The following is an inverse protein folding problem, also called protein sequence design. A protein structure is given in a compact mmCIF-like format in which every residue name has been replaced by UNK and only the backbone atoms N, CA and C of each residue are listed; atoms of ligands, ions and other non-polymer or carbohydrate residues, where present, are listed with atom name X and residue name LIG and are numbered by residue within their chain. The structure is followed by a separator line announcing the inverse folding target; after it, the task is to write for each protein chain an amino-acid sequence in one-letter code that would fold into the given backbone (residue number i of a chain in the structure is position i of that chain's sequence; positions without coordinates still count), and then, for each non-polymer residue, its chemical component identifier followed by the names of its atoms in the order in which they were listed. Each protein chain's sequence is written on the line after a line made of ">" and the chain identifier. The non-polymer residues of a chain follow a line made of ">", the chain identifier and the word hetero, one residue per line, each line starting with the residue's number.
data_IF_927456815265
#
_entry.id   IF_927456815265
#
_cell.length_a   1.000
_cell.length_b   1.000
_cell.length_c   1.000
_cell.angle_alpha   90.00
_cell.angle_beta   90.00
_cell.angle_gamma   90.00
#
_symmetry.space_group_name_H-M   'P 1'
#
loop_
_entity.id
_entity.type
_entity.pdbx_description
1 polymer ?
#
# COMPACT_ATOMS: atom_id res chain seq x y z
N UNK A 1 -13.01 10.59 27.20
CA UNK A 1 -14.87 9.54 26.24
C UNK A 1 -13.40 8.35 26.58
N UNK A 2 -14.71 7.17 26.98
CA UNK A 2 -14.19 5.96 27.56
C UNK A 2 -13.26 5.24 26.63
N UNK A 3 -13.54 5.36 25.07
CA UNK A 3 -12.50 4.92 23.93
C UNK A 3 -11.43 5.46 24.18
N UNK A 4 -10.60 6.71 24.87
CA UNK A 4 -9.54 7.10 24.41
C UNK A 4 -8.43 6.28 25.79
N UNK A 5 -9.31 5.37 27.01
CA UNK A 5 -9.04 5.17 27.62
C UNK A 5 -8.59 3.27 27.49
N UNK A 6 -7.44 3.37 27.99
CA UNK A 6 -7.29 1.31 27.97
C UNK A 6 -8.25 0.61 28.48
N UNK A 7 -8.51 -0.84 28.30
CA UNK A 7 -9.65 -1.35 28.74
C UNK A 7 -8.93 -1.84 30.52
N UNK A 8 -7.67 -1.62 30.07
CA UNK A 8 -6.77 -2.02 31.56
C UNK A 8 -7.44 -1.07 32.79
N UNK A 9 -7.34 0.31 32.24
CA UNK A 9 -7.85 1.10 32.87
C UNK A 9 -9.15 0.63 33.57
N UNK A 10 -9.82 0.17 33.09
CA UNK A 10 -10.77 -0.55 33.80
C UNK A 10 -10.61 -2.19 34.70
N UNK A 11 -9.77 -2.86 34.68
CA UNK A 11 -9.24 -3.85 35.29
C UNK A 11 -9.17 -5.08 34.32
N UNK A 12 -9.50 -4.95 32.98
CA UNK A 12 -9.75 -5.86 32.29
C UNK A 12 -8.52 -6.34 31.60
N UNK A 13 -7.72 -7.93 31.61
CA UNK A 13 -6.78 -8.01 30.76
C UNK A 13 -6.68 -8.38 29.29
N UNK A 14 -7.06 -6.96 28.75
CA UNK A 14 -6.75 -6.75 27.44
C UNK A 14 -6.43 -5.26 26.81
N UNK A 15 -5.94 -5.39 25.41
CA UNK A 15 -5.17 -4.26 25.27
C UNK A 15 -6.18 -3.48 24.01
N UNK A 16 -7.10 -3.82 23.88
CA UNK A 16 -8.31 -2.95 22.78
C UNK A 16 -9.54 -3.40 23.57
N UNK A 17 -10.25 -2.21 23.52
CA UNK A 17 -12.02 -2.70 23.57
C UNK A 17 -12.92 -3.19 22.50
N UNK A 18 -13.63 -3.98 22.95
CA UNK A 18 -14.81 -5.36 22.31
C UNK A 18 -15.80 -4.33 22.23
N UNK A 19 -17.16 -4.77 21.73
CA UNK A 19 -18.28 -4.07 21.81
C UNK A 19 -19.27 -5.13 22.99
N UNK A 20 -18.94 -6.23 23.13
CA UNK A 20 -19.34 -7.15 24.34
C UNK A 20 -18.62 -5.83 25.64
N UNK A 21 -17.56 -6.19 26.03
CA UNK A 21 -16.66 -5.21 27.09
C UNK A 21 -17.17 -3.74 27.16
N UNK A 22 -17.15 -3.24 26.23
CA UNK A 22 -17.79 -1.62 25.99
C UNK A 22 -19.32 -1.51 26.80
N UNK A 23 -20.00 -2.74 25.99
CA UNK A 23 -21.65 -2.49 26.58
C UNK A 23 -21.53 -3.17 28.07
N UNK A 24 -20.55 -4.11 28.50
CA UNK A 24 -20.83 -4.39 30.18
C UNK A 24 -20.89 -3.28 31.32
N UNK A 25 -19.35 -2.62 30.73
CA UNK A 25 -18.93 -1.32 31.05
C UNK A 25 -20.16 -0.18 31.30
N UNK A 26 -20.22 0.37 29.99
CA UNK A 26 -21.92 1.03 29.90
C UNK A 26 -23.09 1.09 30.67
N UNK A 27 -23.18 -0.34 30.72
CA UNK A 27 -24.34 -0.76 31.64
C UNK A 27 -23.76 -0.59 33.21
N UNK A 28 -22.67 -0.83 33.65
CA UNK A 28 -22.36 -1.03 34.77
C UNK A 28 -22.09 0.54 35.49
N UNK A 29 -21.71 1.66 34.28
CA UNK A 29 -21.19 2.60 34.80
C UNK A 29 -22.66 3.87 34.58
N UNK A 30 -23.70 3.20 33.88
CA UNK A 30 -24.88 4.52 33.53
C UNK A 30 -25.94 3.65 33.98
N UNK A 31 -26.09 2.35 34.97
CA UNK A 31 -27.19 2.00 35.51
C UNK A 31 -28.23 1.21 33.79
N UNK A 32 -27.98 0.57 33.08
CA UNK A 32 -28.61 0.75 32.09
C UNK A 32 -28.25 -1.19 31.41
N UNK A 33 -29.42 -0.99 30.90
CA UNK A 33 -29.81 -2.65 30.55
C UNK A 33 -29.62 -2.97 28.56
N UNK A 34 -28.24 -2.53 28.02
CA UNK A 34 -27.81 -2.03 26.44
C UNK A 34 -27.57 -3.88 26.08
N UNK A 35 -27.99 -4.04 25.09
CA UNK A 35 -27.72 -4.90 24.16
C UNK A 35 -26.31 -4.77 23.39
N UNK A 36 -25.29 -5.75 23.03
CA UNK A 36 -24.39 -5.20 22.09
C UNK A 36 -24.19 -4.92 21.01
N UNK A 37 -25.41 -5.10 20.56
CA UNK A 37 -26.13 -4.72 19.12
C UNK A 37 -27.00 -2.99 19.05
N UNK A 38 -27.46 -3.22 20.10
CA UNK A 38 -27.74 -1.79 20.82
C UNK A 38 -26.91 -0.97 20.82
N UNK A 39 -25.89 -0.72 21.81
CA UNK A 39 -24.28 0.13 21.80
C UNK A 39 -23.93 -0.02 20.24
N UNK A 40 -23.36 -1.16 19.74
CA UNK A 40 -22.96 -0.88 18.27
C UNK A 40 -23.37 0.29 17.29
N UNK A 41 -24.90 -0.30 17.49
CA UNK A 41 -26.07 1.53 16.36
C UNK A 41 -25.75 2.72 17.03
N UNK A 42 -25.22 2.72 18.72
CA UNK A 42 -25.10 4.30 19.19
C UNK A 42 -24.11 4.31 18.91
N UNK A 43 -22.74 4.23 18.99
CA UNK A 43 -21.42 4.04 18.54
C UNK A 43 -21.06 4.81 17.13
N UNK A 44 -21.91 3.92 16.18
CA UNK A 44 -22.25 4.43 14.73
C UNK A 44 -22.29 5.87 14.83
N UNK A 45 -23.68 6.22 15.65
CA UNK A 45 -24.64 7.19 15.54
C UNK A 45 -23.57 8.55 16.20
N UNK A 46 -22.84 8.30 17.32
CA UNK A 46 -21.73 9.25 17.71
C UNK A 46 -20.54 9.36 17.04
N UNK A 47 -20.78 8.88 15.69
CA UNK A 47 -19.37 9.38 14.85
C UNK A 47 -18.27 7.86 15.29
N UNK A 48 -18.55 7.40 16.12
CA UNK A 48 -17.39 6.27 16.08
C UNK A 48 -17.27 4.99 15.21
N UNK A 49 -15.68 4.71 15.14
CA UNK A 49 -15.70 3.59 13.90
C UNK A 49 -15.13 2.53 14.56
N UNK A 50 -15.30 1.25 13.53
CA UNK A 50 -14.09 -0.10 14.52
C UNK A 50 -13.35 0.02 13.08
N UNK A 51 -11.96 0.32 13.36
CA UNK A 51 -10.95 0.67 12.53
C UNK A 51 -9.63 -0.08 13.15
N UNK A 52 -8.79 -0.69 12.52
CA UNK A 52 -7.72 -1.75 12.68
C UNK A 52 -6.51 -0.49 13.14
N UNK A 53 -6.26 -0.35 14.31
CA UNK A 53 -4.84 0.40 15.12
C UNK A 53 -3.97 0.29 14.21
N UNK A 54 -3.59 1.59 13.24
CA UNK A 54 -2.02 1.81 12.68
C UNK A 54 -0.91 1.47 13.49
N UNK A 55 0.19 0.66 13.50
CA UNK A 55 1.04 1.16 14.07
C UNK A 55 1.87 2.25 14.01
N UNK A 56 2.68 3.33 14.92
CA UNK A 56 3.54 3.77 14.51
C UNK A 56 4.75 4.16 15.87
N UNK A 57 5.70 4.68 15.06
CA UNK A 57 7.13 4.39 15.50
C UNK A 57 7.61 5.76 16.27
N UNK A 58 7.81 5.53 17.58
CA UNK A 58 7.63 6.51 18.70
C UNK A 58 9.25 7.93 18.13
N UNK A 59 9.79 7.04 16.96
CA UNK A 59 10.58 7.96 16.36
C UNK A 59 10.29 9.10 15.17
N UNK A 60 10.00 10.45 15.14
CA UNK A 60 9.96 11.32 14.29
C UNK A 60 11.61 11.83 13.29
N UNK A 61 10.74 11.47 12.25
CA UNK A 61 11.84 12.48 11.46
C UNK A 61 12.11 13.86 11.57
N UNK A 62 13.45 14.46 11.86
CA UNK A 62 13.78 15.59 12.26
C UNK A 62 13.54 16.61 11.13
N UNK A 63 13.55 15.77 10.10
CA UNK A 63 13.48 16.49 8.54
C UNK A 63 11.67 16.38 7.71
N UNK A 64 11.08 15.70 8.73
CA UNK A 64 9.57 15.30 7.94
C UNK A 64 8.97 16.79 7.21
N UNK A 65 9.18 17.98 7.78
CA UNK A 65 8.25 18.94 7.04
C UNK A 65 9.22 19.25 5.99
N UNK A 66 10.38 19.58 5.88
CA UNK A 66 11.22 19.75 5.16
C UNK A 66 11.00 19.15 3.21
N UNK A 67 11.01 17.65 4.59
CA UNK A 67 10.67 16.69 2.92
C UNK A 67 9.77 16.46 2.28
N UNK A 68 8.46 16.70 3.38
CA UNK A 68 7.07 17.29 2.77
C UNK A 68 7.14 18.26 1.76
N UNK A 69 7.43 19.27 1.99
CA UNK A 69 7.69 20.60 1.63
C UNK A 69 8.03 21.05 0.12
N UNK A 70 8.96 19.63 0.19
CA UNK A 70 9.91 19.54 -0.77
C UNK A 70 8.98 18.84 -2.14
N UNK A 71 8.62 17.62 -1.53
CA UNK A 71 7.28 17.08 -2.27
C UNK A 71 6.39 17.81 -2.93
N UNK A 72 5.78 18.28 -1.95
CA UNK A 72 4.57 19.59 -2.56
C UNK A 72 4.75 20.79 -3.70
N UNK A 73 6.03 20.54 -3.22
CA UNK A 73 6.50 21.58 -3.92
C UNK A 73 6.78 21.04 -5.35
N UNK A 74 7.72 19.80 -5.62
CA UNK A 74 7.20 19.41 -6.84
C UNK A 74 6.47 18.73 -7.49
N UNK A 75 5.60 18.39 -6.84
CA UNK A 75 4.34 17.98 -7.41
C UNK A 75 3.16 18.96 -7.92
N UNK A 76 3.26 20.04 -6.83
CA UNK A 76 2.95 21.60 -7.64
C UNK A 76 3.36 22.21 -8.85
N UNK A 77 4.88 22.16 -9.28
CA UNK A 77 5.10 22.09 -10.34
C UNK A 77 5.52 20.96 -11.53
N UNK A 78 5.15 20.29 -11.25
CA UNK A 78 4.54 19.06 -12.00
C UNK A 78 3.74 19.36 -13.25
N UNK A 79 4.77 18.97 -14.56
CA UNK A 79 4.09 19.12 -15.62
C UNK A 79 4.75 17.65 -16.87
N UNK A 80 4.42 17.94 -18.19
CA UNK A 80 4.64 17.09 -19.22
C UNK A 80 6.37 17.31 -19.96
N UNK A 81 6.73 17.94 -19.49
CA UNK A 81 7.97 18.65 -19.59
C UNK A 81 8.61 17.92 -17.83
N UNK A 82 8.40 18.23 -17.03
CA UNK A 82 8.81 18.02 -15.27
C UNK A 82 8.16 17.08 -14.43
N UNK A 83 7.67 15.79 -15.24
CA UNK A 83 6.81 14.61 -14.56
C UNK A 83 7.36 14.58 -13.07
N UNK A 84 6.66 13.97 -12.55
CA UNK A 84 6.58 13.47 -10.78
C UNK A 84 6.19 12.70 -10.70
N UNK A 85 6.98 11.56 -10.21
CA UNK A 85 6.35 10.22 -9.98
C UNK A 85 6.53 9.28 -8.36
N UNK A 86 5.40 9.12 -7.88
CA UNK A 86 5.44 8.05 -6.69
C UNK A 86 5.99 6.94 -6.98
N UNK A 87 7.16 6.47 -6.17
CA UNK A 87 7.87 5.16 -6.87
C UNK A 87 8.01 4.09 -5.65
N UNK A 88 7.54 2.72 -5.52
CA UNK A 88 8.00 1.85 -4.69
C UNK A 88 7.91 0.56 -5.53
N UNK A 89 8.32 -0.42 -4.64
CA UNK A 89 8.14 -1.77 -4.87
C UNK A 89 7.49 -3.04 -4.25
N UNK A 90 6.96 -3.88 -4.84
CA UNK A 90 5.62 -4.86 -4.26
C UNK A 90 6.38 -6.33 -4.53
N UNK A 91 6.57 -6.74 -3.39
CA UNK A 91 6.46 -8.47 -3.62
C UNK A 91 4.97 -8.78 -3.84
N UNK A 92 5.66 -10.36 -4.73
CA UNK A 92 4.95 -10.99 -5.54
C UNK A 92 4.65 -12.53 -5.27
N UNK A 93 4.46 -13.13 -3.94
CA UNK A 93 4.77 -14.00 -3.44
C UNK A 93 3.29 -15.31 -3.81
N UNK A 94 4.17 -16.71 -4.19
CA UNK A 94 3.19 -17.58 -4.83
C UNK A 94 2.31 -18.41 -3.82
N UNK A 95 3.03 -18.08 -2.45
CA UNK A 95 2.15 -18.84 -1.72
C UNK A 95 0.81 -16.81 -1.57
N UNK A 96 -0.62 -17.92 -1.16
CA UNK A 96 -1.26 -16.80 -1.21
C UNK A 96 -1.78 -15.91 -0.05
N UNK A 97 -1.91 -14.51 -0.19
CA UNK A 97 -2.43 -13.92 1.18
C UNK A 97 -3.84 -14.73 1.73
N UNK A 98 -4.02 -14.72 3.00
CA UNK A 98 -5.80 -15.42 3.08
C UNK A 98 -6.11 -14.14 3.14
N UNK A 99 -7.48 -14.62 2.38
CA UNK A 99 -8.40 -13.29 2.47
C UNK A 99 -9.69 -13.29 2.75
N UNK A 100 -10.63 -12.61 3.44
CA UNK A 100 -11.90 -12.91 3.64
C UNK A 100 -13.16 -13.19 2.10
N UNK A 101 -13.72 -14.40 2.23
CA UNK A 101 -14.55 -14.22 0.98
C UNK A 101 -16.02 -14.74 1.13
N UNK A 102 -16.70 -14.53 0.38
CA UNK A 102 -18.20 -14.72 0.28
C UNK A 102 -18.27 -16.91 0.47
N UNK A 103 -18.99 -17.30 1.59
CA UNK A 103 -19.20 -18.48 1.69
C UNK A 103 -20.48 -19.15 2.21
N UNK A 104 -20.88 -20.02 1.40
CA UNK A 104 -22.52 -20.63 2.54
C UNK A 104 -21.77 -20.79 3.83
N UNK A 105 -22.94 -20.44 4.77
CA UNK A 105 -23.06 -20.81 5.67
C UNK A 105 -22.35 -22.36 6.48
N UNK A 106 -21.31 -22.60 7.48
CA UNK A 106 -20.51 -23.66 7.88
C UNK A 106 -19.93 -24.66 7.03
N UNK A 107 -19.49 -23.27 5.70
CA UNK A 107 -18.87 -23.91 4.99
C UNK A 107 -17.40 -22.74 5.47
N UNK A 108 -16.18 -23.33 4.61
CA UNK A 108 -14.93 -22.59 4.55
C UNK A 108 -14.08 -23.30 3.75
N UNK A 109 -13.92 -22.72 2.37
CA UNK A 109 -13.09 -22.72 1.73
C UNK A 109 -11.42 -22.88 2.27
N UNK A 110 -10.89 -24.26 1.33
CA UNK A 110 -9.51 -24.17 1.68
C UNK A 110 -8.75 -24.12 1.01
N UNK A 111 -7.59 -23.08 0.45
CA UNK A 111 -6.72 -22.72 -0.37
C UNK A 111 -5.44 -23.32 0.13
N UNK A 112 -5.21 -24.11 -1.06
CA UNK A 112 -3.51 -25.20 -1.31
C UNK A 112 -2.71 -23.78 -0.92
N UNK A 113 -1.94 -24.00 -0.21
CA UNK A 113 -0.61 -23.51 -0.56
C UNK A 113 0.78 -24.38 -1.25
N UNK A 114 1.66 -23.88 -1.95
CA UNK A 114 2.63 -24.45 -2.53
C UNK A 114 3.67 -25.02 -2.26
N UNK A 115 3.33 -24.93 -0.69
CA UNK A 115 4.55 -25.33 0.35
C UNK A 115 6.17 -24.20 0.29
N UNK A 116 6.65 -24.38 -0.64
CA UNK A 116 7.95 -23.16 -1.20
C UNK A 116 7.71 -22.13 -1.89
N UNK A 117 7.66 -20.70 -1.13
CA UNK A 117 7.17 -19.99 -1.30
C UNK A 117 7.82 -19.19 -2.66
N UNK A 118 7.91 -19.22 -3.89
CA UNK A 118 8.25 -18.17 -4.96
C UNK A 118 8.18 -16.85 -4.59
N UNK A 119 9.23 -16.09 -5.03
CA UNK A 119 8.97 -14.70 -4.77
C UNK A 119 9.30 -14.04 -6.34
N UNK A 120 8.25 -12.54 -6.51
CA UNK A 120 8.89 -12.20 -7.58
C UNK A 120 8.66 -10.77 -7.16
N UNK A 121 9.00 -9.65 -7.90
CA UNK A 121 9.14 -8.23 -7.35
C UNK A 121 8.44 -7.51 -8.73
N UNK A 122 8.07 -6.22 -8.56
CA UNK A 122 7.81 -5.09 -9.04
C UNK A 122 8.35 -4.04 -8.86
N UNK A 123 9.02 -3.55 -9.54
CA UNK A 123 8.70 -1.63 -9.53
C UNK A 123 8.26 -1.10 -10.06
N UNK A 124 7.29 0.40 -9.58
CA UNK A 124 6.24 0.65 -10.41
C UNK A 124 6.52 1.94 -10.21
N UNK A 125 6.17 2.89 -10.90
CA UNK A 125 5.98 4.42 -10.67
C UNK A 125 4.51 5.03 -11.37
N UNK A 126 4.36 5.17 -10.35
CA UNK A 126 2.79 6.19 -10.50
C UNK A 126 3.20 7.58 -10.59
N UNK A 127 2.80 7.90 -11.98
CA UNK A 127 2.50 9.36 -13.06
C UNK A 127 1.43 10.24 -11.53
N UNK A 128 1.87 11.59 -11.05
CA UNK A 128 1.27 12.00 -9.74
C UNK A 128 0.16 12.95 -10.50
N UNK A 129 0.34 13.33 -11.89
CA UNK A 129 -0.77 13.76 -12.51
C UNK A 129 -1.73 13.37 -13.05
N UNK A 130 -1.29 11.84 -14.21
CA UNK A 130 -2.20 11.62 -15.30
C UNK A 130 -2.47 10.71 -14.55
N UNK A 131 -1.73 9.94 -13.22
CA UNK A 131 -2.32 8.26 -13.18
C UNK A 131 -1.58 7.02 -13.66
N UNK A 132 -1.10 7.34 -14.53
CA UNK A 132 -0.19 6.60 -15.76
C UNK A 132 0.70 5.67 -14.57
N UNK A 133 0.64 4.38 -14.80
CA UNK A 133 1.24 3.70 -13.87
C UNK A 133 2.65 2.97 -15.21
N UNK A 134 3.56 3.07 -14.50
CA UNK A 134 4.62 2.50 -15.75
C UNK A 134 5.48 1.45 -14.38
N UNK A 135 6.08 0.43 -14.75
CA UNK A 135 6.34 -0.63 -14.12
C UNK A 135 7.34 -1.27 -14.85
N UNK A 136 8.27 -2.13 -13.96
CA UNK A 136 9.31 -3.18 -14.52
C UNK A 136 9.08 -4.44 -13.09
N UNK A 137 9.40 -5.35 -13.75
CA UNK A 137 9.40 -6.74 -12.74
C UNK A 137 11.03 -7.46 -12.82
N UNK A 138 11.03 -8.15 -11.49
CA UNK A 138 12.32 -8.85 -11.55
C UNK A 138 12.57 -9.70 -10.18
N UNK A 139 13.52 -10.93 -10.11
CA UNK A 139 13.49 -12.00 -9.73
C UNK A 139 14.26 -11.27 -8.05
N UNK A 140 14.44 -10.03 -7.97
CA UNK A 140 15.05 -9.69 -6.55
C UNK A 140 14.66 -8.33 -6.20
N UNK A 141 14.28 -7.60 -5.51
CA UNK A 141 14.24 -6.27 -5.11
C UNK A 141 15.34 -5.92 -4.24
N UNK A 142 15.73 -5.22 -5.68
CA UNK A 142 17.32 -4.80 -6.06
C UNK A 142 17.38 -3.21 -6.43
N UNK A 143 18.81 -2.93 -6.34
CA UNK A 143 18.81 -2.07 -7.05
C UNK A 143 19.44 -2.03 -8.08
N UNK A 144 19.12 -3.13 -8.95
CA UNK A 144 19.05 -3.43 -10.27
C UNK A 144 17.67 -3.41 -10.80
N UNK A 145 16.32 -3.77 -10.50
CA UNK A 145 15.28 -3.53 -10.14
C UNK A 145 15.04 -1.89 -10.26
N UNK A 146 15.51 -1.57 -9.56
CA UNK A 146 14.66 0.44 -9.76
C UNK A 146 15.78 0.81 -10.62
N UNK A 147 17.14 0.47 -11.18
CA UNK A 147 17.40 1.42 -12.27
C UNK A 147 17.00 1.15 -13.57
N UNK A 148 16.23 -0.35 -13.62
CA UNK A 148 15.31 -0.92 -14.79
C UNK A 148 14.27 -0.05 -14.91
N UNK A 149 13.45 0.11 -13.71
CA UNK A 149 12.40 0.90 -13.55
C UNK A 149 12.79 2.29 -14.28
N UNK A 150 13.78 3.07 -13.96
CA UNK A 150 14.45 4.83 -14.32
C UNK A 150 14.54 4.62 -15.44
N UNK A 151 15.25 3.41 -16.32
CA UNK A 151 15.67 3.30 -17.63
C UNK A 151 14.75 3.28 -18.70
N UNK A 152 13.11 2.55 -17.85
CA UNK A 152 12.21 2.47 -18.79
C UNK A 152 11.62 3.73 -18.50
N UNK A 153 11.23 4.24 -17.74
CA UNK A 153 10.75 6.01 -17.64
C UNK A 153 11.40 6.69 -18.54
N UNK A 154 13.00 6.91 -18.63
CA UNK A 154 14.09 7.65 -19.28
C UNK A 154 13.45 7.21 -21.16
N UNK A 155 13.10 5.97 -21.53
CA UNK A 155 12.55 5.94 -22.36
C UNK A 155 11.25 6.15 -22.81
N UNK A 156 10.45 5.97 -21.96
CA UNK A 156 8.92 6.31 -22.41
C UNK A 156 8.95 7.85 -21.83
N UNK A 157 9.45 8.29 -21.15
CA UNK A 157 9.59 9.90 -20.71
C UNK A 157 10.76 10.94 -21.67
N UNK A 158 11.08 10.49 -23.23
CA UNK A 158 12.20 10.89 -23.63
C UNK A 158 12.72 12.44 -23.41
N UNK A 159 11.20 13.25 -23.98
CA UNK A 159 10.92 14.44 -23.80
C UNK A 159 10.81 15.30 -22.82
N UNK A 160 10.72 14.46 -21.93
CA UNK A 160 11.34 15.78 -20.38
C UNK A 160 12.24 16.17 -20.35
N UNK A 161 12.41 17.37 -19.63
CA UNK A 161 13.36 17.73 -19.12
C UNK A 161 13.81 17.28 -18.09
N UNK A 162 13.57 16.89 -17.12
CA UNK A 162 13.43 16.01 -15.45
C UNK A 162 12.47 15.11 -15.80
N UNK A 163 12.76 14.82 -14.83
CA UNK A 163 12.00 13.31 -14.26
C UNK A 163 12.52 13.39 -12.99
N UNK A 164 11.26 13.62 -11.93
CA UNK A 164 10.99 13.70 -10.22
C UNK A 164 10.48 12.30 -9.63
N UNK A 165 11.40 11.53 -8.70
CA UNK A 165 10.42 10.40 -7.98
C UNK A 165 10.65 10.74 -6.86
N UNK A 166 9.53 10.83 -6.68
CA UNK A 166 9.14 10.62 -4.58
C UNK A 166 9.54 9.40 -4.34
N UNK A 167 10.53 9.20 -3.62
CA UNK A 167 11.07 7.24 -2.93
C UNK A 167 10.72 7.29 -1.35
N UNK A 168 10.77 5.87 -0.99
CA UNK A 168 10.66 5.80 0.18
C UNK A 168 12.38 5.58 0.66
N UNK A 169 12.89 5.06 1.91
CA UNK A 169 13.83 5.20 2.24
C UNK A 169 14.56 3.87 2.19
N UNK A 170 14.21 3.07 1.51
CA UNK A 170 15.19 1.75 1.44
C UNK A 170 16.83 1.88 1.13
N UNK A 171 17.14 1.33 1.84
CA UNK A 171 19.05 0.94 1.35
C UNK A 171 18.89 1.32 -0.27
N UNK A 172 18.23 0.35 -1.17
CA UNK A 172 18.24 0.10 -2.44
C UNK A 172 18.59 1.70 -3.54
N UNK A 173 17.87 2.52 -2.90
CA UNK A 173 17.90 3.60 -3.66
C UNK A 173 18.72 4.63 -3.08
N UNK A 174 19.56 4.16 -1.86
CA UNK A 174 20.72 4.96 -1.54
C UNK A 174 21.97 4.16 -2.00
N UNK A 175 22.20 3.22 -2.58
CA UNK A 175 23.34 2.37 -3.12
C UNK A 175 23.95 3.48 -3.88
N UNK A 176 25.06 2.71 -3.17
CA UNK A 176 26.72 3.12 -4.27
C UNK A 176 26.21 2.99 -6.67
N UNK A 177 25.51 1.80 -6.32
CA UNK A 177 25.10 1.80 -7.69
C UNK A 177 23.86 2.86 -8.30
N UNK A 178 23.18 3.11 -7.35
CA UNK A 178 22.21 4.43 -7.40
C UNK A 178 22.93 5.72 -7.91
N UNK A 179 23.75 5.67 -6.74
CA UNK A 179 23.99 7.38 -6.82
C UNK A 179 25.29 7.43 -8.16
N UNK A 180 25.55 6.17 -8.35
CA UNK A 180 26.49 6.40 -9.80
C UNK A 180 25.72 6.79 -10.89
N UNK A 181 24.95 5.45 -10.96
CA UNK A 181 23.68 6.05 -12.42
C UNK A 181 23.02 7.24 -12.43
N UNK A 182 22.72 7.48 -10.91
CA UNK A 182 22.02 8.99 -10.85
C UNK A 182 23.15 10.17 -11.67
N UNK A 183 24.16 10.35 -11.50
CA UNK A 183 25.47 10.92 -11.25
C UNK A 183 25.93 10.75 -13.22
N UNK A 184 25.47 10.10 -14.03
CA UNK A 184 25.39 9.79 -15.03
C UNK A 184 24.63 10.51 -15.39
N UNK A 185 23.17 10.72 -15.25
CA UNK A 185 21.75 10.53 -15.54
C UNK A 185 21.03 11.72 -14.67
N UNK A 186 21.57 13.04 -14.72
CA UNK A 186 20.62 14.39 -14.09
C UNK A 186 19.71 14.95 -14.26
N UNK A 187 18.90 13.72 -15.27
CA UNK A 187 17.47 14.08 -15.93
C UNK A 187 16.94 13.98 -14.45
N UNK A 188 17.68 12.82 -13.75
CA UNK A 188 16.50 11.93 -12.55
C UNK A 188 16.90 12.88 -11.41
N UNK A 189 15.88 13.05 -10.68
CA UNK A 189 16.06 13.48 -9.20
C UNK A 189 14.89 12.74 -8.24
N UNK A 190 15.78 12.17 -7.43
CA UNK A 190 15.12 11.70 -5.72
C UNK A 190 14.79 12.48 -5.36
N UNK A 191 13.56 12.53 -4.37
CA UNK A 191 12.95 12.99 -3.45
C UNK A 191 12.58 12.03 -2.09
N UNK A 192 13.12 11.66 -1.41
CA UNK A 192 12.80 11.10 -0.12
C UNK A 192 11.39 11.30 0.54
N UNK A 193 10.14 10.50 0.76
CA UNK A 193 9.71 10.21 1.88
C UNK A 193 10.27 11.01 3.48
N UNK A 194 9.65 11.03 3.79
CA UNK A 194 9.69 11.48 5.88
C UNK A 194 9.63 9.99 5.96
N UNK A 195 10.84 9.76 7.00
CA UNK A 195 10.98 7.89 7.27
C UNK A 195 9.63 7.57 8.31
N UNK A 196 9.44 6.15 7.31
CA UNK A 196 8.09 5.85 8.47
C UNK A 196 6.71 6.47 7.71
N UNK A 197 6.96 7.36 6.63
CA UNK A 197 5.29 7.63 6.28
C UNK A 197 4.95 7.18 5.08
N UNK A 198 4.50 6.05 5.09
CA UNK A 198 3.82 5.44 3.59
C UNK A 198 2.59 5.91 3.23
N UNK A 199 2.08 6.89 3.89
CA UNK A 199 0.25 7.45 3.53
C UNK A 199 0.44 8.32 2.88
N UNK A 200 1.74 9.14 2.55
CA UNK A 200 2.48 10.15 1.60
C UNK A 200 2.73 9.57 0.34
N UNK A 201 2.62 8.31 0.15
CA UNK A 201 3.15 7.73 -0.90
C UNK A 201 1.49 6.88 -1.56
N UNK A 202 1.34 7.43 -2.51
CA UNK A 202 -0.37 6.99 -3.05
C UNK A 202 -0.32 5.84 -3.87
N UNK A 203 0.93 5.50 -3.94
CA UNK A 203 1.09 4.23 -4.95
C UNK A 203 0.88 2.87 -3.76
N UNK A 204 1.17 3.02 -2.98
CA UNK A 204 0.64 2.09 -1.70
C UNK A 204 -0.75 1.27 -1.99
N UNK A 205 -1.56 2.45 -2.50
CA UNK A 205 -3.22 2.03 -2.79
C UNK A 205 -2.86 1.07 -3.74
N UNK A 206 -2.13 1.60 -4.89
CA UNK A 206 -2.11 0.59 -6.00
C UNK A 206 -1.88 -0.86 -5.29
N UNK A 207 -0.56 -0.99 -4.80
CA UNK A 207 -0.07 -2.35 -4.19
C UNK A 207 -0.82 -3.22 -3.65
N UNK A 208 -2.05 -2.17 -2.62
CA UNK A 208 -3.25 -2.94 -1.60
C UNK A 208 -4.41 -3.69 -2.65
N UNK A 209 -5.15 -2.58 -3.74
CA UNK A 209 -5.32 -2.71 -5.16
C UNK A 209 -4.86 -4.04 -5.50
N UNK A 210 -3.69 -4.13 -6.08
CA UNK A 210 -3.42 -5.55 -6.25
C UNK A 210 -3.21 -6.74 -5.58
N UNK A 211 -3.18 -6.80 -4.78
CA UNK A 211 -3.42 -7.98 -3.44
C UNK A 211 -4.76 -8.08 -3.44
N UNK A 212 -5.22 -6.87 -3.50
CA UNK A 212 -7.08 -7.42 -3.13
C UNK A 212 -7.40 -8.17 -4.11
N UNK A 213 -7.30 -7.94 -5.24
CA UNK A 213 -7.24 -8.22 -6.67
C UNK A 213 -6.58 -9.40 -7.10
N UNK A 214 -5.74 -9.68 -6.75
CA UNK A 214 -4.69 -10.46 -7.69
C UNK A 214 -4.40 -12.05 -6.48
N UNK A 215 -3.39 -11.24 -5.75
CA UNK A 215 -2.74 -12.12 -4.73
C UNK A 215 -3.39 -12.73 -3.76
N UNK A 216 -4.72 -12.78 -3.01
CA UNK A 216 -5.63 -13.32 -2.14
C UNK A 216 -6.49 -13.95 -2.55
N UNK A 217 -5.96 -15.35 -1.77
CA UNK A 217 -7.03 -16.71 -2.25
C UNK A 217 -6.84 -16.97 -3.71
N UNK A 218 -5.65 -16.76 -4.34
CA UNK A 218 -5.76 -17.45 -5.62
C UNK A 218 -5.52 -18.87 -5.42
N UNK A 219 -5.28 -19.44 -6.72
CA UNK A 219 -4.96 -20.77 -7.01
C UNK A 219 -4.15 -21.01 -8.00
N UNK A 220 -3.21 -20.28 -8.19
CA UNK A 220 -2.24 -20.67 -9.37
C UNK A 220 -1.03 -21.47 -8.46
N UNK A 221 -0.68 -21.93 -9.37
CA UNK A 221 0.27 -23.55 -9.15
C UNK A 221 1.89 -22.88 -9.57
N UNK A 222 1.91 -22.13 -10.55
CA UNK A 222 3.47 -21.49 -10.73
C UNK A 222 3.47 -19.86 -10.95
N UNK A 223 4.12 -19.32 -10.66
CA UNK A 223 4.58 -18.28 -10.92
C UNK A 223 4.24 -17.45 -11.86
N UNK A 224 4.91 -17.98 -12.82
CA UNK A 224 4.54 -17.44 -14.27
C UNK A 224 2.73 -17.57 -14.63
N UNK A 225 1.70 -18.19 -13.98
CA UNK A 225 0.41 -17.78 -13.96
C UNK A 225 -0.12 -16.89 -13.20
N UNK A 226 0.31 -16.69 -12.09
CA UNK A 226 0.23 -15.06 -10.80
C UNK A 226 0.72 -13.80 -11.91
N UNK A 227 1.84 -14.23 -11.98
CA UNK A 227 2.28 -12.90 -12.96
C UNK A 227 1.85 -12.54 -14.24
N UNK A 228 1.15 -13.48 -15.05
CA UNK A 228 0.00 -12.82 -16.43
C UNK A 228 -1.10 -12.80 -15.46
N UNK A 229 -1.37 -12.82 -14.62
CA UNK A 229 -2.70 -12.23 -13.69
C UNK A 229 -2.30 -10.91 -13.44
N UNK A 230 -1.22 -10.54 -12.70
CA UNK A 230 -0.51 -9.64 -12.28
C UNK A 230 -0.26 -8.39 -13.46
N UNK A 231 0.20 -9.23 -14.68
CA UNK A 231 0.33 -7.83 -15.62
C UNK A 231 -1.11 -7.55 -16.50
N UNK A 232 -2.12 -8.32 -16.59
CA UNK A 232 -3.66 -8.27 -16.62
C UNK A 232 -3.84 -6.63 -15.73
N UNK A 233 -3.66 -7.33 -14.68
CA UNK A 233 -4.33 -6.32 -13.35
C UNK A 233 -3.57 -4.83 -13.87
N UNK A 234 -2.04 -4.78 -13.77
CA UNK A 234 -1.02 -3.67 -14.50
C UNK A 234 -1.80 -2.79 -15.18
N UNK A 235 -1.92 -3.50 -16.76
CA UNK A 235 -2.76 -3.06 -17.34
C UNK A 235 -4.27 -2.40 -17.36
N UNK A 236 -4.95 -3.22 -16.87
CA UNK A 236 -6.25 -2.60 -16.00
C UNK A 236 -6.35 -1.28 -15.40
N UNK A 237 -5.35 -1.44 -14.30
CA UNK A 237 -5.24 -0.54 -13.10
C UNK A 237 -4.95 0.72 -13.81
N UNK A 238 -4.21 1.23 -14.58
CA UNK A 238 -3.38 2.52 -15.15
C UNK A 238 -5.01 3.26 -15.97
N UNK A 239 -5.18 4.47 -16.14
CA UNK A 239 -4.72 5.44 -14.76
C UNK A 239 -5.03 5.26 -13.66
N UNK A 240 -4.50 4.93 -12.51
CA UNK A 240 -4.78 5.12 -10.84
C UNK A 240 -4.71 6.21 -10.22
N UNK A 241 -5.49 7.07 -9.70
CA UNK A 241 -6.67 5.99 -8.80
C UNK A 241 -7.77 6.42 -10.23
N UNK A 242 -8.90 5.41 -11.14
CA UNK A 242 -9.81 6.27 -11.46
C UNK A 242 -10.42 4.59 -12.13
N UNK A 243 -9.72 3.76 -13.05
CA UNK A 243 -9.65 2.18 -13.04
C UNK A 243 -10.73 1.70 -12.19
N UNK A 244 -11.42 0.81 -12.40
CA UNK A 244 -11.40 -0.27 -11.63
C UNK A 244 -11.14 -1.70 -12.10
N UNK A 245 -9.98 -1.77 -11.45
CA UNK A 245 -9.52 -3.49 -12.36
C UNK A 245 -9.75 -4.81 -11.31
N UNK A 246 -10.53 -4.85 -10.18
CA UNK A 246 -11.11 -5.59 -9.99
C UNK A 246 -12.75 -6.11 -10.70
N UNK A 247 -13.04 -5.48 -11.32
CA UNK A 247 -14.18 -5.56 -12.18
C UNK A 247 -14.02 -5.73 -13.95
N UNK A 248 -12.47 -5.84 -14.22
CA UNK A 248 -12.01 -6.15 -15.92
C UNK A 248 -12.37 -7.29 -15.86
N UNK A 249 -13.16 -7.52 -17.06
CA UNK A 249 -13.42 -8.95 -17.97
C UNK A 249 -12.15 -9.13 -18.34
N UNK A 250 -11.69 -10.24 -17.63
CA UNK A 250 -10.59 -10.90 -18.88
C UNK A 250 -11.41 -12.51 -19.41
N UNK A 251 -10.51 -12.23 -20.91
CA UNK A 251 -11.02 -13.53 -21.91
C UNK A 251 -10.28 -14.72 -21.48
N UNK A 252 -11.24 -15.27 -21.49
CA UNK A 252 -10.67 -16.99 -20.82
C UNK A 252 -9.77 -17.49 -22.17
#
# INVERSE_FOLDING_TARGET
>A
MLVQRSPKDFGWLRSRWSTELLTRIVNRLFDVTLHRSTLHRYLKQAGMVWRRAAPTLKIRDPYYDEKRLAIEQALAQGSAANPVFYQDEVDIDLNPKIGADWMPKGQQKRIATPGQNQKHYLAGALHSVTGRVSYVSGNSKSSDLFIQLLEALRRIYRRAKTITLVVDNDIIHKSHKVARWLSENSKFRLLFLPTYSPWLNPIERLWLSLHETITRNHQCRYMWQLLKQVAQFMNAASPFPGNQPGLAKVER
#
